data_IF_818128860322
#
_entry.id   IF_818128860322
#
_cell.length_a   1.000
_cell.length_b   1.000
_cell.length_c   1.000
_cell.angle_alpha   90.00
_cell.angle_beta   90.00
_cell.angle_gamma   90.00
#
_symmetry.space_group_name_H-M   'P 1'
#
loop_
_entity.id
_entity.type
_entity.pdbx_description
1 polymer ?
#
# COMPACT_ATOMS: atom_id res chain seq x y z
N UNK A 1 34.23 -13.94 33.97
CA UNK A 1 33.32 -14.32 32.88
C UNK A 1 31.96 -13.68 33.23
N UNK A 2 32.13 -12.81 32.40
CA UNK A 2 30.50 -11.79 32.27
C UNK A 2 29.91 -12.47 31.44
N UNK A 3 28.82 -12.66 31.44
CA UNK A 3 27.95 -13.35 31.17
C UNK A 3 26.95 -12.09 30.40
N UNK A 4 27.00 -12.07 29.01
CA UNK A 4 26.51 -10.80 28.51
C UNK A 4 24.96 -11.58 28.28
N UNK A 5 23.94 -10.73 29.26
CA UNK A 5 22.42 -10.46 29.13
C UNK A 5 22.07 -9.77 28.13
N UNK A 6 22.69 -9.85 26.78
CA UNK A 6 22.19 -8.66 25.78
C UNK A 6 21.55 -10.30 24.61
N UNK A 7 21.22 -11.39 24.67
CA UNK A 7 20.83 -12.09 24.20
C UNK A 7 19.74 -12.68 24.61
N UNK A 8 18.54 -12.49 23.88
CA UNK A 8 17.37 -13.10 23.79
C UNK A 8 16.07 -12.13 23.35
N UNK A 9 16.43 -10.60 23.29
CA UNK A 9 15.13 -9.77 22.91
C UNK A 9 15.09 -9.63 21.42
N UNK A 10 15.96 -9.87 20.50
CA UNK A 10 16.44 -10.14 19.14
C UNK A 10 14.99 -11.74 18.94
N UNK A 11 14.86 -12.66 19.54
CA UNK A 11 13.92 -13.02 19.19
C UNK A 11 12.50 -13.31 19.31
N UNK A 12 12.22 -12.81 20.17
CA UNK A 12 10.82 -12.77 20.97
C UNK A 12 10.44 -11.45 19.94
N UNK A 13 10.84 -10.06 19.09
CA UNK A 13 10.75 -9.61 18.32
C UNK A 13 10.31 -9.61 16.97
N UNK A 14 11.60 -10.78 16.63
CA UNK A 14 11.24 -11.48 15.51
C UNK A 14 10.01 -12.63 15.03
N UNK A 15 9.95 -13.31 16.36
CA UNK A 15 9.04 -13.67 16.13
C UNK A 15 7.27 -13.04 16.23
N UNK A 16 7.48 -11.75 17.14
CA UNK A 16 6.17 -11.13 16.74
C UNK A 16 6.36 -10.14 15.84
N UNK A 17 7.19 -9.60 14.57
CA UNK A 17 6.93 -9.41 13.53
C UNK A 17 6.34 -10.35 12.55
N UNK A 18 7.20 -11.75 12.43
CA UNK A 18 6.32 -12.74 11.79
C UNK A 18 4.86 -13.20 12.05
N UNK A 19 4.36 -12.92 12.70
CA UNK A 19 3.16 -13.31 13.31
C UNK A 19 1.99 -12.30 13.07
N UNK A 20 2.78 -10.77 13.28
CA UNK A 20 1.57 -9.79 12.38
C UNK A 20 1.61 -10.02 11.27
N UNK A 21 3.38 -10.30 10.53
CA UNK A 21 2.83 -10.25 9.30
C UNK A 21 1.97 -11.52 8.56
N UNK A 22 2.08 -12.89 8.94
CA UNK A 22 1.12 -14.06 8.82
C UNK A 22 -0.33 -13.21 8.73
N UNK A 23 -0.35 -12.78 10.05
CA UNK A 23 -1.88 -12.09 10.26
C UNK A 23 -2.22 -12.20 8.87
N UNK A 24 -1.71 -10.42 9.06
CA UNK A 24 -2.08 -9.62 7.58
C UNK A 24 -2.45 -10.09 6.06
N UNK A 25 -0.80 -11.23 6.10
CA UNK A 25 -1.08 -12.01 4.76
C UNK A 25 -1.99 -12.68 4.46
N UNK A 26 -2.32 -13.58 5.69
CA UNK A 26 -3.65 -14.82 6.11
C UNK A 26 -4.85 -14.12 4.94
N UNK A 27 -5.39 -12.76 5.09
CA UNK A 27 -6.27 -12.31 4.56
C UNK A 27 -5.84 -11.57 3.19
N UNK A 28 -4.99 -10.73 3.52
CA UNK A 28 -4.66 -10.17 1.90
C UNK A 28 -4.37 -10.78 0.85
N UNK A 29 -3.82 -12.14 0.83
CA UNK A 29 -3.56 -12.92 -0.11
C UNK A 29 -5.09 -13.28 -0.88
N UNK A 30 -6.03 -13.78 -0.21
CA UNK A 30 -7.43 -13.97 -0.38
C UNK A 30 -8.11 -13.01 -0.90
N UNK A 31 -8.26 -11.55 -0.92
CA UNK A 31 -8.38 -10.50 -1.55
C UNK A 31 -7.82 -10.02 -2.80
N UNK A 32 -9.25 -10.46 -4.27
CA UNK A 32 -9.08 -10.39 -5.55
C UNK A 32 -8.34 -9.16 -6.17
N UNK A 33 -8.66 -8.07 -5.56
CA UNK A 33 -8.06 -6.67 -5.61
C UNK A 33 -6.88 -6.50 -5.29
N UNK A 34 -5.91 -7.41 -4.25
CA UNK A 34 -5.40 -6.87 -3.92
C UNK A 34 -3.81 -7.46 -3.86
N UNK A 35 -2.63 -7.08 -4.71
CA UNK A 35 -1.71 -7.35 -4.68
C UNK A 35 -0.92 -7.21 -4.11
N UNK A 36 -0.14 -7.97 -3.30
CA UNK A 36 1.03 -8.09 -2.07
C UNK A 36 2.58 -7.78 -3.01
N UNK A 37 3.56 -6.67 -2.75
CA UNK A 37 4.46 -6.49 -3.68
C UNK A 37 5.69 -6.82 -2.80
N UNK A 38 6.97 -7.60 -3.90
CA UNK A 38 8.15 -8.00 -3.28
C UNK A 38 8.41 -8.83 -2.52
N UNK A 39 9.26 -9.82 -2.33
CA UNK A 39 9.75 -11.47 -2.03
C UNK A 39 8.46 -12.02 -0.82
N UNK A 40 7.64 -12.78 -1.55
CA UNK A 40 7.07 -13.46 -0.22
C UNK A 40 7.62 -14.46 0.53
N UNK A 41 8.78 -15.25 0.68
CA UNK A 41 9.95 -15.68 0.99
C UNK A 41 10.94 -15.30 1.92
N UNK A 42 10.97 -13.90 1.95
CA UNK A 42 11.93 -13.00 2.82
C UNK A 42 11.76 -13.54 4.22
N UNK A 43 12.11 -13.63 5.15
CA UNK A 43 12.26 -13.16 6.52
C UNK A 43 11.71 -11.03 6.67
N UNK A 44 10.98 -10.91 7.21
CA UNK A 44 10.62 -9.55 6.86
C UNK A 44 10.13 -8.61 7.85
N UNK A 45 10.54 -7.61 8.46
CA UNK A 45 9.04 -6.84 9.18
C UNK A 45 8.08 -6.25 8.36
N UNK A 46 6.68 -6.45 9.48
CA UNK A 46 5.61 -6.14 9.19
C UNK A 46 4.79 -5.59 8.78
N UNK A 47 6.27 -4.90 7.13
CA UNK A 47 5.55 -3.73 6.47
C UNK A 47 5.55 -3.90 5.28
N UNK A 48 4.36 -4.04 4.52
CA UNK A 48 3.80 -4.27 3.57
C UNK A 48 3.96 -3.12 2.02
N UNK A 49 4.22 -3.55 1.05
CA UNK A 49 4.35 -2.79 -0.02
C UNK A 49 2.73 -3.64 -0.84
N UNK A 50 2.04 -2.92 -1.64
CA UNK A 50 1.07 -3.20 -2.40
C UNK A 50 0.09 -2.06 -3.48
N UNK A 51 -0.11 -2.82 -4.83
CA UNK A 51 -1.18 -2.03 -5.39
C UNK A 51 -2.72 -2.97 -5.52
N UNK A 52 -3.24 -2.34 -5.65
CA UNK A 52 -5.11 -2.43 -6.11
C UNK A 52 -5.50 -2.04 -7.25
N UNK A 53 -6.09 -3.03 -7.70
CA UNK A 53 -6.54 -2.93 -9.15
C UNK A 53 -8.08 -2.78 -9.07
N UNK A 54 -9.11 -1.98 -9.79
CA UNK A 54 -10.40 -2.29 -9.90
C UNK A 54 -11.40 -3.87 -10.77
N UNK A 55 -12.07 -3.68 -11.47
CA UNK A 55 -12.84 -4.92 -11.51
C UNK A 55 -12.49 -5.60 -13.05
N UNK A 56 -11.78 -4.67 -14.00
CA UNK A 56 -10.88 -4.58 -15.07
C UNK A 56 -9.91 -5.14 -14.97
N UNK A 57 -9.23 -5.11 -13.43
CA UNK A 57 -7.54 -5.45 -13.52
C UNK A 57 -6.89 -3.67 -13.65
N UNK A 58 -7.39 -2.59 -13.78
CA UNK A 58 -6.86 -1.36 -13.97
C UNK A 58 -6.54 -0.99 -12.68
N UNK A 59 -5.11 -0.68 -12.57
CA UNK A 59 -4.12 -0.22 -11.21
C UNK A 59 -4.79 1.32 -10.90
N UNK A 60 -5.44 1.07 -9.34
CA UNK A 60 -5.81 2.31 -8.61
C UNK A 60 -4.42 3.00 -8.28
N UNK A 61 -4.60 4.41 -8.20
CA UNK A 61 -3.70 5.61 -8.25
C UNK A 61 -3.76 5.36 -6.55
N UNK A 62 -2.36 5.02 -6.28
CA UNK A 62 -1.94 4.77 -4.32
C UNK A 62 -1.86 5.69 -3.59
N UNK A 63 -2.00 7.21 -4.23
CA UNK A 63 -2.92 8.25 -3.47
C UNK A 63 -4.02 8.18 -2.62
N UNK A 64 -5.36 7.75 -4.10
CA UNK A 64 -6.69 6.89 -3.80
C UNK A 64 -7.08 6.61 -2.78
N UNK A 65 -5.94 5.48 -2.64
CA UNK A 65 -6.16 4.15 -1.94
C UNK A 65 -5.80 4.82 -0.20
N UNK A 66 -4.34 5.45 -0.04
CA UNK A 66 -4.27 6.18 1.27
C UNK A 66 -5.36 6.98 1.43
N UNK A 67 -5.90 7.99 0.86
CA UNK A 67 -7.10 8.65 1.02
C UNK A 67 -8.26 7.83 1.62
N UNK A 68 -8.68 6.74 0.79
CA UNK A 68 -9.98 6.06 1.37
C UNK A 68 -9.35 5.50 2.90
N UNK A 69 -8.21 5.08 2.68
CA UNK A 69 -7.97 4.27 4.15
C UNK A 69 -8.03 5.22 4.90
N UNK A 70 -8.00 6.67 4.81
CA UNK A 70 -7.83 7.88 5.94
C UNK A 70 -8.97 7.83 5.98
N UNK A 71 -10.10 8.36 5.05
CA UNK A 71 -11.55 8.75 5.37
C UNK A 71 -12.07 7.84 5.71
N UNK A 72 -12.59 6.48 5.44
CA UNK A 72 -13.61 5.85 5.95
C UNK A 72 -12.84 5.07 7.49
N UNK A 73 -11.73 4.89 7.69
CA UNK A 73 -11.31 3.83 8.68
C UNK A 73 -10.64 4.78 9.62
N UNK A 74 -10.00 5.93 9.35
CA UNK A 74 -8.88 6.45 10.09
C UNK A 74 -7.28 5.97 9.94
N UNK A 75 -7.20 4.93 8.96
CA UNK A 75 -5.77 4.48 8.55
C UNK A 75 -4.99 5.49 7.98
N UNK A 76 -3.81 5.61 8.66
CA UNK A 76 -2.75 6.31 7.41
C UNK A 76 -1.72 5.49 7.04
N UNK A 77 -1.59 5.46 5.65
CA UNK A 77 -0.74 4.79 5.20
C UNK A 77 -0.43 5.81 3.84
N UNK A 78 1.05 5.12 3.25
CA UNK A 78 1.78 6.21 2.70
C UNK A 78 1.52 6.09 1.16
N UNK A 79 1.06 6.77 0.45
CA UNK A 79 1.46 6.51 -1.26
C UNK A 79 2.85 6.86 -1.70
N UNK A 80 3.15 6.42 -2.42
CA UNK A 80 4.92 6.83 -2.82
C UNK A 80 4.77 6.04 -4.70
N UNK A 81 4.99 7.00 -5.25
CA UNK A 81 5.74 7.11 -6.41
C UNK A 81 7.06 6.67 -6.82
N UNK A 82 7.79 6.01 -7.22
CA UNK A 82 8.33 4.92 -7.27
C UNK A 82 9.97 5.57 -7.99
N UNK A 83 10.58 6.20 -6.82
CA UNK A 83 12.01 7.06 -7.48
C UNK A 83 13.06 5.68 -7.59
N UNK A 84 12.12 4.96 -7.79
CA UNK A 84 13.56 4.29 -8.38
C UNK A 84 13.08 3.06 -9.90
N UNK A 85 13.27 3.93 -10.79
CA UNK A 85 12.51 3.67 -12.15
C UNK A 85 12.77 1.92 -12.67
N UNK A 86 14.07 1.75 -12.76
CA UNK A 86 14.23 0.22 -13.15
C UNK A 86 13.35 -0.75 -11.83
N UNK A 87 13.53 -0.57 -10.77
CA UNK A 87 12.66 -1.58 -9.74
C UNK A 87 11.01 -1.42 -10.08
N UNK A 88 10.92 0.25 -9.98
CA UNK A 88 9.61 0.18 -10.20
C UNK A 88 8.48 -0.42 -11.70
N UNK A 89 9.51 -0.59 -12.68
CA UNK A 89 8.46 -0.95 -14.10
C UNK A 89 8.93 -2.32 -13.89
N UNK A 90 9.66 -2.93 -13.17
CA UNK A 90 9.84 -4.89 -12.84
C UNK A 90 8.60 -4.75 -12.07
N UNK A 91 8.16 -4.13 -11.16
CA UNK A 91 7.28 -4.55 -10.09
C UNK A 91 6.32 -3.74 -10.38
N UNK A 92 5.59 -3.46 -11.46
CA UNK A 92 4.80 -3.14 -11.60
C UNK A 92 3.85 -3.60 -13.21
N UNK A 93 5.45 -4.06 -13.79
CA UNK A 93 5.01 -4.64 -15.31
C UNK A 93 4.89 -3.91 -16.05
N UNK A 94 5.73 -2.62 -16.15
CA UNK A 94 5.89 -1.41 -16.98
C UNK A 94 7.01 -1.80 -18.30
N UNK A 95 6.50 -1.43 -19.49
CA UNK A 95 7.81 -2.18 -20.40
C UNK A 95 7.97 -0.85 -20.56
N UNK A 96 8.93 -0.55 -21.70
CA UNK A 96 9.64 0.51 -22.14
C UNK A 96 8.87 2.08 -22.90
N UNK A 97 7.98 1.39 -23.87
CA UNK A 97 6.61 1.97 -24.51
C UNK A 97 5.82 2.91 -23.19
N UNK A 98 5.29 1.71 -22.30
CA UNK A 98 4.56 2.39 -21.53
C UNK A 98 5.73 3.27 -20.46
N UNK A 99 6.62 3.21 -20.11
CA UNK A 99 7.45 4.78 -19.57
C UNK A 99 8.01 5.43 -20.43
N UNK A 100 8.23 5.14 -21.54
CA UNK A 100 8.21 6.42 -22.39
C UNK A 100 6.82 7.02 -22.75
N UNK A 101 5.96 7.07 -22.43
CA UNK A 101 4.62 7.70 -22.71
C UNK A 101 4.30 8.41 -21.11
N UNK A 102 4.22 7.13 -19.93
CA UNK A 102 4.27 8.13 -18.67
C UNK A 102 5.55 9.25 -18.63
N UNK A 103 6.55 8.84 -18.95
CA UNK A 103 7.83 10.08 -19.02
C UNK A 103 7.18 10.96 -19.15
N UNK A 104 7.09 11.31 -20.66
CA UNK A 104 6.57 12.31 -21.98
C UNK A 104 5.10 13.26 -20.89
N UNK A 105 3.97 12.23 -20.31
CA UNK A 105 2.80 12.63 -19.33
C UNK A 105 3.43 13.78 -18.55
N UNK A 106 4.33 12.84 -17.29
CA UNK A 106 4.68 13.44 -16.42
C UNK A 106 5.45 14.74 -17.01
N UNK A 107 6.78 15.02 -17.85
CA UNK A 107 6.63 15.97 -18.26
C UNK A 107 5.82 16.93 -18.74
N UNK A 108 5.06 16.42 -19.76
CA UNK A 108 3.62 17.82 -19.05
C UNK A 108 3.09 18.26 -17.90
N UNK A 109 3.54 17.71 -17.50
CA UNK A 109 3.07 18.40 -15.70
C UNK A 109 1.43 17.41 -15.50
N UNK A 110 1.58 16.10 -15.91
CA UNK A 110 0.46 15.07 -15.94
C UNK A 110 1.07 14.33 -14.43
N UNK A 111 1.14 14.73 -13.25
CA UNK A 111 1.31 14.18 -11.83
C UNK A 111 0.63 12.67 -11.56
N UNK A 112 -0.52 12.66 -12.46
CA UNK A 112 -1.32 11.32 -12.05
C UNK A 112 -0.64 10.19 -12.79
N UNK A 113 0.23 10.36 -13.69
CA UNK A 113 0.93 9.13 -14.51
C UNK A 113 1.72 8.49 -13.89
N UNK A 114 2.42 9.11 -12.67
CA UNK A 114 3.41 8.43 -11.74
C UNK A 114 3.18 7.32 -11.28
N UNK A 115 3.45 6.13 -11.60
CA UNK A 115 3.33 4.86 -11.35
C UNK A 115 4.15 4.80 -9.83
N UNK A 116 3.06 4.29 -8.60
CA UNK A 116 3.37 3.74 -7.81
C UNK A 116 2.39 2.82 -6.98
N UNK A 117 2.96 2.68 -5.68
CA UNK A 117 2.11 1.67 -4.49
C UNK A 117 1.91 2.03 -3.26
N UNK A 118 0.63 1.51 -2.20
CA UNK A 118 0.47 1.91 -1.08
C UNK A 118 1.54 0.90 -0.45
N UNK A 119 1.93 2.23 0.99
CA UNK A 119 3.02 1.14 2.22
C UNK A 119 2.20 1.56 3.39
N UNK A 120 2.10 0.33 3.79
CA UNK A 120 1.69 -0.01 5.86
C UNK A 120 2.71 -0.94 6.09
N UNK A 121 3.00 -0.38 7.69
CA UNK A 121 3.64 -1.41 8.30
C UNK A 121 2.79 -1.24 9.86
N UNK A 122 3.13 -2.32 10.47
CA UNK A 122 2.45 -2.77 11.82
C UNK A 122 3.54 -2.20 12.98
N UNK A 123 3.34 -2.10 13.91
CA UNK A 123 4.07 -1.62 15.29
C UNK A 123 3.89 -2.82 16.41
N UNK A 124 5.17 -3.94 16.57
CA UNK A 124 4.67 -4.67 17.89
C UNK A 124 4.34 -4.19 18.94
N UNK A 125 4.13 -2.81 19.59
CA UNK A 125 3.26 -1.62 20.28
C UNK A 125 1.68 -1.89 20.11
N UNK A 126 1.38 -2.40 19.23
CA UNK A 126 -0.22 -2.19 18.57
C UNK A 126 -0.88 -3.24 19.09
N UNK A 127 -2.29 -3.13 19.49
CA UNK A 127 -3.39 -4.46 19.69
C UNK A 127 -3.46 -5.01 18.95
N UNK A 128 -3.53 -6.47 18.96
CA UNK A 128 -4.55 -7.10 18.00
C UNK A 128 -5.60 -6.82 17.83
N UNK A 129 -6.38 -5.95 18.56
CA UNK A 129 -7.97 -5.16 17.85
C UNK A 129 -7.49 -4.34 16.69
N UNK A 130 -6.39 -3.31 16.99
CA UNK A 130 -6.11 -2.68 16.18
C UNK A 130 -5.45 -3.18 14.75
N UNK A 131 -4.31 -4.22 14.77
CA UNK A 131 -4.01 -4.87 13.79
C UNK A 131 -5.29 -5.42 13.01
N UNK A 132 -6.46 -6.12 13.62
CA UNK A 132 -7.43 -6.80 12.78
C UNK A 132 -7.82 -5.16 12.32
N UNK A 133 -8.18 -4.45 12.92
CA UNK A 133 -9.43 -3.28 12.17
C UNK A 133 -8.39 -2.86 10.81
N UNK A 134 -6.74 -2.63 10.96
CA UNK A 134 -6.24 -1.99 9.79
C UNK A 134 -6.33 -3.20 8.56
N UNK A 135 -5.93 -4.23 8.43
CA UNK A 135 -6.36 -5.96 8.10
C UNK A 135 -7.75 -5.45 7.54
N UNK A 136 -8.83 -5.07 7.79
CA UNK A 136 -10.23 -5.46 7.77
C UNK A 136 -9.81 -3.85 6.61
N UNK A 137 -10.18 -2.75 7.21
CA UNK A 137 -9.84 -1.55 6.21
C UNK A 137 -8.80 -1.87 4.98
N UNK A 138 -7.63 -2.31 4.89
CA UNK A 138 -7.66 -2.59 3.62
C UNK A 138 -8.20 -3.65 2.73
N UNK A 139 -8.41 -5.00 3.44
CA UNK A 139 -9.28 -5.34 2.46
C UNK A 139 -10.93 -5.08 2.22
N UNK A 140 -11.17 -3.82 2.73
CA UNK A 140 -12.36 -3.43 2.66
C UNK A 140 -12.21 -2.38 1.59
N UNK A 141 -11.40 -1.51 1.45
CA UNK A 141 -11.33 -0.64 0.32
C UNK A 141 -10.68 -1.50 -0.90
N UNK A 142 -10.06 -2.73 -1.03
CA UNK A 142 -9.41 -3.33 -1.90
C UNK A 142 -10.50 -3.84 -2.66
N UNK A 143 -11.73 -4.29 -2.13
CA UNK A 143 -13.05 -4.73 -2.55
C UNK A 143 -14.05 -3.97 -2.93
N UNK A 144 -14.30 -2.47 -2.15
CA UNK A 144 -14.98 -1.45 -2.57
C UNK A 144 -14.52 -1.16 -3.71
N UNK A 145 -13.52 -1.04 -4.47
CA UNK A 145 -12.78 -0.08 -5.18
C UNK A 145 -13.77 1.16 -6.50
N UNK A 146 -14.86 -0.16 -7.05
CA UNK A 146 -15.78 0.74 -8.11
C UNK A 146 -16.53 1.27 -7.62
N UNK A 147 -17.21 1.26 -6.02
CA UNK A 147 -18.24 2.73 -5.98
C UNK A 147 -17.38 3.38 -5.02
N UNK A 148 -16.79 3.45 -4.34
CA UNK A 148 -15.81 4.48 -3.90
C UNK A 148 -15.19 5.50 -4.49
N UNK A 149 -14.48 4.86 -5.64
CA UNK A 149 -13.79 5.80 -6.16
C UNK A 149 -14.67 6.90 -6.88
N UNK A 150 -15.82 6.84 -7.21
CA UNK A 150 -16.89 8.14 -7.94
C UNK A 150 -17.19 9.19 -7.32
N UNK A 151 -16.76 8.86 -5.94
CA UNK A 151 -16.50 9.97 -4.80
C UNK A 151 -14.90 11.12 -4.67
N UNK A 152 -14.97 10.57 -5.99
CA UNK A 152 -13.37 11.65 -5.39
C UNK A 152 -13.08 12.28 -7.15
N UNK A 153 -12.24 13.09 -6.88
CA UNK A 153 -11.83 14.10 -7.98
C UNK A 153 -10.24 14.07 -7.78
N UNK A 154 -9.60 13.77 -8.38
CA UNK A 154 -8.34 13.75 -8.56
C UNK A 154 -8.10 15.09 -9.80
N UNK A 155 -6.91 15.75 -9.12
CA UNK A 155 -6.05 16.91 -9.13
C UNK A 155 -4.95 16.61 -9.75
N UNK A 156 -4.87 16.14 -11.53
CA UNK A 156 -3.96 15.44 -12.44
C UNK A 156 -2.82 16.01 -12.12
N UNK A 157 -2.92 17.65 -11.93
CA UNK A 157 -1.42 18.12 -12.03
C UNK A 157 -0.65 18.16 -10.82
N UNK A 158 -1.28 17.28 -9.79
CA UNK A 158 -0.50 16.96 -8.13
C UNK A 158 -0.90 15.75 -7.71
N UNK A 159 -1.42 15.02 -8.38
CA UNK A 159 -2.37 13.03 -7.94
C UNK A 159 -2.79 13.71 -6.82
N UNK A 160 -3.19 14.29 -6.77
CA UNK A 160 -4.19 14.65 -5.14
C UNK A 160 -5.66 14.48 -5.34
N UNK A 161 -6.04 13.75 -3.93
CA UNK A 161 -7.51 13.23 -4.29
C UNK A 161 -8.33 13.98 -3.08
N UNK A 162 -9.61 14.21 -3.92
CA UNK A 162 -10.54 15.23 -2.69
C UNK A 162 -11.67 14.47 -3.02
N UNK A 163 -12.80 14.32 -1.51
CA UNK A 163 -14.04 14.16 -1.84
C UNK A 163 -14.74 14.77 -2.04
N UNK A 164 -16.21 14.53 -3.07
CA UNK A 164 -17.09 15.69 -3.13
C UNK A 164 -17.71 15.88 -1.54
N UNK A 165 -17.72 15.77 -0.93
CA UNK A 165 -18.30 15.89 0.37
C UNK A 165 -17.72 16.63 1.28
N UNK A 166 -16.88 17.38 0.87
CA UNK A 166 -16.14 18.25 1.43
C UNK A 166 -16.91 19.61 1.23
N UNK A 167 -17.64 20.05 2.12
CA UNK A 167 -18.68 21.44 2.49
C UNK A 167 -19.75 20.66 2.71
N UNK A 168 -20.45 20.09 3.30
CA UNK A 168 -21.25 21.12 4.54
C UNK A 168 -21.08 20.72 6.13
#
# INVERSE_FOLDING_TARGET
>A
MYYDKRCDRSNLRDIAFGKLYKRAEAVWRKTPNLHLLGNSRATRMPIFSFKVTDVRGEIIHQQLITRMLSDFYGVQARGGCACAGPYAHRLLDIDYAQSETIHAAVLSGQEIEKPGWTRLGFSVLMTDDKVDHIIRAVDAVARATCLQHAQYQADESTARFSSEFSYV
#
